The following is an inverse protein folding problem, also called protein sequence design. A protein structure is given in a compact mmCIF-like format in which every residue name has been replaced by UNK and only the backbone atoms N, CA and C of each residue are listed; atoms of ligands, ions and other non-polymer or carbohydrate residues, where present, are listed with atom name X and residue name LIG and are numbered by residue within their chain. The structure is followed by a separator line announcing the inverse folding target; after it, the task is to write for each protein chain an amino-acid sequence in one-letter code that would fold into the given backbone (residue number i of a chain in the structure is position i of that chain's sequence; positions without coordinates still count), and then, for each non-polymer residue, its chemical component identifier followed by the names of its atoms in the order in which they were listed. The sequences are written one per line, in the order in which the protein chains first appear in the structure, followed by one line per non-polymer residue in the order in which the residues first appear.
data_IF_424717711991
#
_entry.id   IF_424717711991
#
_cell.length_a   1.000
_cell.length_b   1.000
_cell.length_c   1.000
_cell.angle_alpha   90.00
_cell.angle_beta   90.00
_cell.angle_gamma   90.00
#
_symmetry.space_group_name_H-M   'P 1'
#
loop_
_entity.id
_entity.type
_entity.pdbx_description
1 polymer ?
#
# COMPACT_ATOMS: atom_id res chain seq x y z
N UNK A 1 -71.92 21.21 -6.41
CA UNK A 1 -71.68 21.96 -7.17
C UNK A 1 -71.58 21.23 -8.35
N UNK A 2 -72.73 21.09 -9.56
CA UNK A 2 -72.20 20.53 -11.14
C UNK A 2 -71.02 21.75 -11.91
N UNK A 3 -71.41 21.14 -13.04
CA UNK A 3 -70.57 21.65 -14.06
C UNK A 3 -68.75 21.32 -14.45
N UNK A 4 -68.54 20.96 -15.39
CA UNK A 4 -69.32 21.35 -16.69
C UNK A 4 -67.80 20.13 -17.79
N UNK A 5 -68.46 19.73 -19.04
CA UNK A 5 -67.71 18.84 -19.62
C UNK A 5 -67.04 20.17 -20.73
N UNK A 6 -65.79 19.84 -21.75
CA UNK A 6 -66.15 20.37 -22.41
C UNK A 6 -64.84 20.07 -23.69
N UNK A 7 -65.05 19.02 -24.66
CA UNK A 7 -64.14 19.09 -25.69
C UNK A 7 -62.84 18.55 -25.84
N UNK A 8 -62.32 17.60 -26.70
CA UNK A 8 -62.59 17.22 -27.62
C UNK A 8 -61.46 17.36 -29.22
N UNK A 9 -60.42 16.69 -28.83
CA UNK A 9 -59.65 17.07 -30.14
C UNK A 9 -58.70 15.66 -30.39
N UNK A 10 -59.55 14.80 -31.24
CA UNK A 10 -58.72 13.81 -31.75
C UNK A 10 -57.96 14.17 -32.89
N UNK A 11 -56.80 13.94 -32.46
CA UNK A 11 -55.62 14.20 -33.45
C UNK A 11 -55.48 12.69 -34.04
N UNK A 12 -55.77 12.50 -35.84
CA UNK A 12 -55.83 11.64 -36.22
C UNK A 12 -54.20 12.11 -36.72
N UNK A 13 -53.39 11.66 -36.80
CA UNK A 13 -52.01 11.63 -37.24
C UNK A 13 -51.87 10.33 -38.14
N UNK A 14 -52.51 11.23 -39.14
CA UNK A 14 -52.40 9.99 -40.78
C UNK A 14 -51.18 9.86 -41.01
N UNK A 15 -50.78 8.12 -40.52
CA UNK A 15 -49.29 7.44 -41.17
C UNK A 15 -49.11 8.33 -42.07
N UNK A 16 -47.97 9.12 -42.51
CA UNK A 16 -47.04 8.98 -43.73
C UNK A 16 -45.95 7.78 -43.50
N UNK A 17 -46.09 6.66 -44.60
CA UNK A 17 -45.30 5.63 -44.74
C UNK A 17 -44.56 6.04 -45.44
N UNK A 18 -43.98 6.99 -44.34
CA UNK A 18 -41.96 7.39 -44.87
C UNK A 18 -41.75 5.71 -45.18
N UNK A 19 -40.72 5.61 -45.76
CA UNK A 19 -40.12 4.32 -46.40
C UNK A 19 -38.78 4.61 -44.67
N UNK A 20 -38.85 3.31 -44.13
CA UNK A 20 -37.77 3.53 -43.10
C UNK A 20 -36.23 3.31 -44.04
N UNK A 21 -36.03 4.43 -44.19
CA UNK A 21 -34.56 4.56 -44.96
C UNK A 21 -33.77 3.34 -43.80
N UNK A 22 -33.40 2.77 -43.58
CA UNK A 22 -31.93 1.92 -43.36
C UNK A 22 -31.15 2.76 -42.63
N UNK A 23 -31.40 3.56 -41.41
CA UNK A 23 -30.59 4.19 -40.74
C UNK A 23 -29.59 3.64 -39.90
N UNK A 24 -28.97 2.43 -41.15
CA UNK A 24 -27.96 2.01 -40.79
C UNK A 24 -27.09 2.94 -40.13
N UNK A 25 -26.56 3.15 -38.55
CA UNK A 25 -25.88 4.39 -38.42
C UNK A 25 -24.31 4.45 -39.63
N UNK A 26 -23.98 5.58 -39.56
CA UNK A 26 -23.02 5.89 -40.38
C UNK A 26 -21.33 5.73 -39.68
N UNK A 27 -21.39 4.88 -38.71
CA UNK A 27 -20.36 4.41 -37.81
C UNK A 27 -19.77 3.34 -38.64
N UNK A 28 -18.46 3.25 -39.25
CA UNK A 28 -18.26 1.55 -39.46
C UNK A 28 -17.82 0.99 -38.48
N UNK A 29 -18.35 0.26 -38.59
CA UNK A 29 -17.78 -1.61 -37.54
C UNK A 29 -16.87 -0.90 -36.77
N UNK A 30 -15.87 -0.56 -37.35
CA UNK A 30 -14.27 0.37 -36.19
C UNK A 30 -14.55 1.26 -35.81
N UNK A 31 -15.03 2.30 -35.81
CA UNK A 31 -15.47 3.70 -34.46
C UNK A 31 -16.74 2.43 -33.24
N UNK A 32 -17.42 1.64 -33.31
CA UNK A 32 -18.10 1.50 -32.57
C UNK A 32 -17.19 1.15 -31.77
N UNK A 33 -16.09 -0.35 -32.06
CA UNK A 33 -15.15 -0.94 -31.23
C UNK A 33 -13.96 -0.23 -29.99
N UNK A 34 -14.06 1.14 -30.93
CA UNK A 34 -13.05 1.44 -30.11
C UNK A 34 -14.05 2.50 -28.71
N UNK A 35 -14.76 2.86 -28.97
CA UNK A 35 -16.09 3.44 -27.90
C UNK A 35 -16.63 2.97 -27.37
N UNK A 36 -16.72 1.79 -27.24
CA UNK A 36 -16.70 0.13 -26.17
C UNK A 36 -15.65 -0.35 -25.52
N UNK A 37 -14.35 0.16 -26.11
CA UNK A 37 -12.75 0.10 -25.33
C UNK A 37 -12.75 1.20 -24.15
N UNK A 38 -13.25 2.69 -24.46
CA UNK A 38 -13.24 3.78 -24.15
C UNK A 38 -14.18 3.67 -22.79
N UNK A 39 -15.41 3.22 -23.01
CA UNK A 39 -16.74 3.06 -22.02
C UNK A 39 -16.08 1.99 -21.02
N UNK A 40 -15.35 0.61 -21.17
CA UNK A 40 -15.25 0.09 -20.47
C UNK A 40 -13.73 0.54 -19.27
N UNK A 41 -12.71 1.39 -19.91
CA UNK A 41 -11.58 1.82 -19.29
C UNK A 41 -12.15 3.02 -18.38
N UNK A 42 -13.49 3.48 -19.00
CA UNK A 42 -13.92 4.30 -17.74
C UNK A 42 -14.13 4.05 -16.43
N UNK A 43 -15.13 3.04 -16.93
CA UNK A 43 -15.98 2.11 -15.92
C UNK A 43 -14.56 1.21 -14.79
N UNK A 44 -13.69 1.14 -15.34
CA UNK A 44 -12.82 0.43 -14.26
C UNK A 44 -11.91 1.87 -13.55
N UNK A 45 -12.12 2.81 -14.17
CA UNK A 45 -10.97 3.93 -13.38
C UNK A 45 -11.81 4.50 -12.73
N UNK A 46 -13.35 4.71 -12.86
CA UNK A 46 -14.21 5.06 -11.73
C UNK A 46 -14.14 4.28 -10.21
N UNK A 47 -14.70 3.12 -10.91
CA UNK A 47 -14.87 1.85 -9.85
C UNK A 47 -13.58 2.06 -8.88
N UNK A 48 -12.14 2.01 -9.84
CA UNK A 48 -10.88 1.93 -8.86
C UNK A 48 -10.68 2.96 -7.95
N UNK A 49 -11.05 4.38 -8.21
CA UNK A 49 -10.88 5.68 -7.54
C UNK A 49 -12.20 5.48 -6.24
N UNK A 50 -13.29 4.93 -6.35
CA UNK A 50 -14.33 4.53 -5.15
C UNK A 50 -13.62 3.37 -4.16
N UNK A 51 -13.38 2.52 -4.85
CA UNK A 51 -12.18 1.69 -3.90
C UNK A 51 -11.29 1.97 -2.87
N UNK A 52 -10.67 2.90 -3.69
CA UNK A 52 -9.64 3.55 -3.28
C UNK A 52 -9.78 4.75 -2.15
N UNK A 53 -11.07 5.56 -2.12
CA UNK A 53 -11.25 6.39 -1.32
C UNK A 53 -12.39 5.57 0.18
N UNK A 54 -12.95 4.44 -0.08
CA UNK A 54 -12.61 3.84 0.81
C UNK A 54 -12.11 3.05 1.57
N UNK A 55 -11.19 2.49 1.02
CA UNK A 55 -9.90 1.69 1.61
C UNK A 55 -9.23 2.94 2.56
N UNK A 56 -8.99 3.99 1.89
CA UNK A 56 -8.39 5.22 2.93
C UNK A 56 -9.10 5.75 3.72
N UNK A 57 -10.36 5.56 3.56
CA UNK A 57 -11.21 6.31 5.40
C UNK A 57 -11.18 4.91 6.11
N UNK A 58 -11.26 3.59 5.46
CA UNK A 58 -11.04 2.76 6.54
C UNK A 58 -9.51 2.55 7.47
N UNK A 59 -8.60 3.01 7.13
CA UNK A 59 -7.17 3.48 7.53
C UNK A 59 -7.26 5.03 7.82
N UNK A 60 -8.21 5.89 8.12
CA UNK A 60 -8.47 6.81 8.72
C UNK A 60 -9.16 7.02 9.70
N UNK A 61 -9.88 6.03 10.17
CA UNK A 61 -11.12 5.40 11.22
C UNK A 61 -10.03 4.36 12.10
N UNK A 62 -9.15 3.57 11.53
CA UNK A 62 -8.57 2.74 12.02
C UNK A 62 -9.06 1.50 12.36
N UNK A 63 -10.53 1.31 11.92
CA UNK A 63 -11.61 0.06 11.72
C UNK A 63 -10.78 -0.89 11.03
N UNK A 64 -11.18 -2.11 11.34
CA UNK A 64 -10.94 -3.42 10.61
C UNK A 64 -9.59 -3.47 10.47
N UNK A 65 -8.52 -2.75 11.13
CA UNK A 65 -7.11 -3.58 11.04
C UNK A 65 -6.89 -4.78 11.54
N UNK A 66 -6.06 -5.56 11.39
CA UNK A 66 -6.30 -6.86 11.98
C UNK A 66 -4.69 -7.64 11.88
N UNK A 67 -3.17 -6.25 11.62
CA UNK A 67 -2.31 -6.09 11.78
C UNK A 67 -1.66 -5.13 12.43
N UNK A 68 -0.58 -5.14 13.29
CA UNK A 68 -0.04 -3.48 13.60
C UNK A 68 1.69 -3.87 13.64
N UNK A 69 1.78 -3.44 12.85
CA UNK A 69 3.04 -2.80 12.39
C UNK A 69 3.79 -1.72 14.00
N UNK A 70 5.27 -2.49 14.31
CA UNK A 70 5.85 -1.70 15.26
C UNK A 70 7.13 -1.22 14.85
N UNK A 71 7.44 0.10 14.72
CA UNK A 71 8.59 0.33 13.39
C UNK A 71 9.68 0.44 15.12
N UNK A 72 11.22 0.90 14.09
CA UNK A 72 12.24 0.81 14.96
C UNK A 72 11.69 1.32 16.17
N UNK A 73 11.48 2.75 16.49
CA UNK A 73 11.50 3.32 17.32
C UNK A 73 9.95 3.44 17.73
N UNK A 74 9.29 2.28 18.17
CA UNK A 74 8.46 1.53 19.13
C UNK A 74 7.38 2.00 18.84
N UNK A 75 7.17 2.59 17.60
CA UNK A 75 5.50 3.25 17.47
C UNK A 75 4.50 2.18 16.30
N UNK A 76 3.75 2.50 17.34
CA UNK A 76 2.73 1.34 16.37
C UNK A 76 1.06 1.62 15.23
N UNK A 77 1.64 1.11 14.13
CA UNK A 77 0.55 1.07 12.97
C UNK A 77 -0.63 0.05 12.93
N UNK A 78 -1.63 0.67 13.12
CA UNK A 78 -2.94 -0.45 13.04
C UNK A 78 -3.07 -0.27 11.25
N UNK A 79 -2.87 -1.01 10.24
CA UNK A 79 -3.32 -1.81 9.03
C UNK A 79 -4.04 -3.13 8.92
N UNK A 80 -4.02 -2.98 7.38
CA UNK A 80 -5.35 -4.15 7.07
C UNK A 80 -4.03 -5.21 6.33
N UNK A 81 -4.26 -6.13 6.81
CA UNK A 81 -3.66 -7.53 6.23
C UNK A 81 -3.71 -7.14 4.92
N UNK A 82 -4.79 -7.54 4.18
CA UNK A 82 -5.18 -6.94 2.55
C UNK A 82 -4.21 -5.95 2.03
N UNK A 83 -3.75 -5.25 2.63
CA UNK A 83 -3.19 -4.15 1.68
C UNK A 83 -1.92 -4.42 1.57
N UNK A 84 -1.34 -5.14 2.73
CA UNK A 84 0.31 -5.55 2.57
C UNK A 84 0.03 -6.66 1.75
N UNK A 85 -0.57 -7.66 1.91
CA UNK A 85 -0.47 -9.01 1.00
C UNK A 85 -0.46 -8.81 -0.80
N UNK A 86 -1.16 -7.83 -1.34
CA UNK A 86 -1.15 -7.43 -2.20
C UNK A 86 -0.31 -6.64 -2.89
N UNK A 87 0.60 -6.36 -1.98
CA UNK A 87 1.88 -5.28 -2.12
C UNK A 87 3.08 -6.31 -1.82
N UNK A 88 3.11 -7.35 -0.99
CA UNK A 88 4.56 -8.18 -0.45
C UNK A 88 4.38 -9.31 -0.65
N UNK A 89 4.61 -10.30 -1.81
CA UNK A 89 4.73 -12.17 -1.49
C UNK A 89 5.59 -12.60 0.14
N UNK A 90 6.19 -11.69 1.06
CA UNK A 90 7.38 -12.32 2.03
C UNK A 90 5.75 -11.45 2.88
N UNK A 91 5.43 -11.07 3.19
CA UNK A 91 4.15 -10.51 4.14
C UNK A 91 3.00 -11.46 3.78
N UNK A 92 2.87 -12.16 3.12
CA UNK A 92 1.67 -12.91 2.37
C UNK A 92 2.05 -14.41 3.06
N UNK A 93 3.14 -14.53 2.88
CA UNK A 93 3.57 -15.66 3.40
C UNK A 93 3.46 -15.75 5.12
N UNK A 94 4.12 -14.93 5.43
CA UNK A 94 4.14 -14.45 6.96
C UNK A 94 2.76 -14.69 7.49
N UNK A 95 1.66 -13.56 7.26
CA UNK A 95 0.40 -13.77 7.61
C UNK A 95 -0.12 -15.36 7.00
N UNK A 96 -0.04 -16.17 6.23
CA UNK A 96 -0.19 -17.07 5.89
C UNK A 96 0.19 -18.36 7.68
N UNK A 97 1.51 -18.43 7.65
CA UNK A 97 1.77 -19.62 8.70
C UNK A 97 1.69 -19.04 9.52
N UNK A 98 1.01 -17.81 10.04
CA UNK A 98 0.19 -17.69 11.06
C UNK A 98 -1.73 -17.07 11.64
N UNK A 99 -1.72 -17.71 10.35
CA UNK A 99 -3.16 -17.67 10.21
C UNK A 99 -3.90 -18.25 11.43
N UNK A 100 -5.48 -17.42 12.20
CA UNK A 100 -6.01 -17.92 12.92
C UNK A 100 -5.55 -17.43 14.29
N UNK A 101 -4.29 -16.62 14.53
CA UNK A 101 -3.60 -16.02 15.63
C UNK A 101 -4.53 -14.70 15.96
N UNK A 102 -5.34 -14.27 15.74
CA UNK A 102 -5.48 -13.22 16.14
C UNK A 102 -5.07 -11.83 15.47
N UNK A 103 -4.74 -10.66 16.01
CA UNK A 103 -4.41 -9.41 15.62
C UNK A 103 -2.89 -10.00 15.50
N UNK A 104 -2.22 -9.38 14.95
CA UNK A 104 -1.05 -9.67 14.09
C UNK A 104 0.05 -8.46 14.43
N UNK A 105 1.21 -9.01 15.74
CA UNK A 105 1.70 -7.93 15.77
C UNK A 105 3.59 -8.08 14.80
N UNK A 106 3.58 -7.07 13.90
CA UNK A 106 5.16 -7.35 13.25
C UNK A 106 6.25 -6.46 13.70
N UNK A 107 7.21 -7.05 14.31
CA UNK A 107 8.20 -5.75 14.59
C UNK A 107 9.24 -5.52 13.48
N UNK A 108 9.37 -4.46 13.21
CA UNK A 108 10.10 -3.85 12.54
C UNK A 108 11.62 -3.00 12.87
N UNK A 109 12.33 -3.80 13.43
CA UNK A 109 13.27 -2.94 14.28
C UNK A 109 14.85 -1.86 13.33
N UNK A 110 14.59 -2.09 11.85
CA UNK A 110 15.09 -1.44 11.03
C UNK A 110 14.48 -0.29 10.01
N UNK A 111 13.14 0.19 10.74
CA UNK A 111 12.52 0.87 9.94
C UNK A 111 12.07 1.59 10.52
N UNK A 112 12.62 3.20 10.29
CA UNK A 112 11.85 4.64 11.10
C UNK A 112 10.30 4.72 11.27
N UNK A 113 9.43 5.09 11.57
CA UNK A 113 8.03 5.55 11.77
C UNK A 113 7.54 6.77 10.54
N UNK A 114 8.79 7.41 10.49
CA UNK A 114 8.34 8.08 9.25
C UNK A 114 8.54 7.03 8.02
N UNK A 115 10.01 6.91 7.65
CA UNK A 115 9.68 5.59 6.21
C UNK A 115 8.44 4.57 6.27
N UNK A 116 8.06 4.32 7.34
CA UNK A 116 6.89 3.38 7.52
C UNK A 116 5.66 4.09 7.26
N UNK A 117 5.30 4.98 7.61
CA UNK A 117 4.36 6.19 7.19
C UNK A 117 3.83 6.27 6.18
N UNK A 118 5.20 6.41 4.98
CA UNK A 118 5.23 7.01 3.97
C UNK A 118 5.04 5.44 2.90
N UNK A 119 5.27 4.51 3.56
CA UNK A 119 5.64 3.51 3.02
C UNK A 119 3.44 3.19 2.43
N UNK A 120 3.01 3.18 4.00
CA UNK A 120 1.95 2.58 3.78
C UNK A 120 1.05 4.17 3.77
N UNK A 121 1.35 5.41 3.19
CA UNK A 121 1.03 6.09 2.78
C UNK A 121 0.88 5.69 1.14
N UNK A 122 1.82 5.17 0.41
CA UNK A 122 1.80 4.48 -0.75
C UNK A 122 0.71 3.77 -0.65
N UNK A 123 0.56 2.90 -0.35
CA UNK A 123 -0.34 1.30 -0.13
C UNK A 123 -1.62 2.10 -0.44
N UNK A 124 -2.05 2.78 0.37
CA UNK A 124 -3.66 3.27 0.58
C UNK A 124 -3.33 4.40 -0.21
N UNK A 125 -2.56 4.48 -1.65
CA UNK A 125 -3.22 5.42 -2.68
C UNK A 125 -3.48 6.67 -2.26
N UNK A 126 -2.86 7.52 -0.96
CA UNK A 126 -2.64 8.67 -0.74
C UNK A 126 -1.67 9.42 -1.66
N UNK A 127 -1.84 10.82 -1.57
CA UNK A 127 -0.89 11.67 -2.58
C UNK A 127 0.52 11.98 -1.39
N UNK A 128 1.39 11.29 -2.27
CA UNK A 128 2.99 11.49 -1.49
C UNK A 128 3.65 12.98 -2.20
N UNK A 129 3.38 14.00 -1.21
CA UNK A 129 4.82 15.06 -1.11
C UNK A 129 5.87 14.79 -0.78
N UNK A 130 7.06 14.05 -1.31
CA UNK A 130 8.35 13.38 -1.08
C UNK A 130 8.92 14.63 -1.68
N UNK A 131 9.79 14.57 -0.30
CA UNK A 131 11.61 15.52 -0.18
C UNK A 131 12.24 14.41 -0.65
N UNK A 132 13.37 14.80 -1.27
CA UNK A 132 14.38 13.75 -1.84
C UNK A 132 14.73 12.74 -0.42
N UNK A 133 14.89 13.58 0.92
CA UNK A 133 15.43 12.50 2.05
C UNK A 133 14.23 11.39 2.45
N UNK A 134 13.19 11.89 1.97
CA UNK A 134 11.99 11.21 2.42
C UNK A 134 11.77 9.63 1.48
N UNK A 135 12.12 10.21 0.37
CA UNK A 135 12.45 9.25 -0.86
C UNK A 135 13.11 7.62 -0.54
N UNK A 136 14.54 8.28 -0.18
CA UNK A 136 15.36 6.87 0.33
C UNK A 136 15.00 6.58 1.72
N UNK A 137 14.06 7.29 2.29
CA UNK A 137 13.56 6.58 3.45
C UNK A 137 12.15 5.67 3.08
N UNK A 138 11.20 5.88 2.42
CA UNK A 138 10.19 5.18 1.82
C UNK A 138 11.15 3.77 1.00
N UNK A 139 12.25 4.06 0.30
CA UNK A 139 12.61 2.69 -0.38
C UNK A 139 13.20 1.88 -0.06
N UNK A 140 13.87 2.70 1.79
CA UNK A 140 14.26 1.50 2.49
C UNK A 140 13.63 0.75 2.98
N UNK A 141 12.28 1.18 3.67
CA UNK A 141 11.32 0.75 4.45
C UNK A 141 10.63 -0.12 3.04
N UNK A 142 10.11 0.43 2.25
CA UNK A 142 9.61 -0.90 0.96
C UNK A 142 10.08 -1.91 1.05
N UNK A 143 11.29 -1.68 1.11
CA UNK A 143 12.65 -2.83 1.04
C UNK A 143 12.80 -3.94 2.13
N UNK A 144 12.68 -3.45 3.28
CA UNK A 144 12.69 -4.09 4.54
C UNK A 144 11.05 -5.11 4.44
N UNK A 145 9.94 -3.80 3.86
CA UNK A 145 9.01 -5.00 3.79
C UNK A 145 8.54 -5.90 2.89
N UNK A 146 9.56 -5.74 1.93
CA UNK A 146 9.36 -6.77 0.74
C UNK A 146 8.19 -6.27 -0.71
N UNK A 147 8.12 -5.00 -0.43
CA UNK A 147 7.80 -4.68 -1.30
C UNK A 147 8.44 -4.25 -2.79
N UNK A 148 7.79 -4.87 -3.21
CA UNK A 148 8.62 -4.75 -4.51
C UNK A 148 7.87 -3.45 -5.93
N UNK A 149 6.73 -2.97 -5.75
CA UNK A 149 6.25 -2.29 -6.86
C UNK A 149 6.71 -1.23 -6.59
N UNK A 150 7.54 -0.62 -5.94
CA UNK A 150 8.06 0.40 -5.21
C UNK A 150 9.56 0.82 -6.40
N UNK A 151 10.30 -0.23 -5.79
CA UNK A 151 11.64 -0.88 -6.75
C UNK A 151 11.41 -0.45 -8.25
N UNK A 152 10.27 -0.59 -9.08
CA UNK A 152 9.83 -0.46 -10.59
C UNK A 152 8.95 0.71 -10.77
N UNK A 153 8.61 1.60 -9.89
CA UNK A 153 8.56 3.04 -10.44
C UNK A 153 9.24 3.35 -10.70
N UNK A 154 9.43 4.05 -12.22
CA UNK A 154 10.19 4.98 -13.01
C UNK A 154 10.23 6.22 -12.75
N UNK A 155 8.89 7.34 -11.64
CA UNK A 155 9.47 8.43 -10.98
C UNK A 155 10.24 8.47 -9.95
N UNK A 156 10.60 7.24 -9.06
CA UNK A 156 11.29 6.94 -8.00
C UNK A 156 12.60 6.47 -8.56
N UNK A 157 12.75 5.81 -9.96
CA UNK A 157 13.84 5.53 -10.41
C UNK A 157 14.88 6.85 -10.66
N UNK A 158 14.16 7.65 -11.68
CA UNK A 158 14.49 9.30 -11.67
C UNK A 158 15.54 9.97 -10.91
N UNK A 159 14.48 10.30 -9.77
CA UNK A 159 14.71 10.90 -8.84
C UNK A 159 16.38 10.02 -7.91
N UNK A 160 16.43 9.04 -8.10
CA UNK A 160 17.67 7.92 -7.96
C UNK A 160 18.79 8.43 -8.48
N UNK A 161 18.78 8.69 -9.43
CA UNK A 161 20.02 8.79 -10.51
C UNK A 161 20.08 10.87 -10.17
N UNK A 162 19.31 11.29 -9.96
CA UNK A 162 19.57 12.79 -10.23
C UNK A 162 20.70 12.97 -9.06
N UNK A 163 20.44 12.14 -7.72
CA UNK A 163 20.68 11.72 -6.48
C UNK A 163 22.98 11.57 -6.72
N UNK A 164 23.13 11.03 -7.50
CA UNK A 164 24.53 10.52 -7.86
C UNK A 164 24.91 12.05 -8.57
N UNK A 165 24.37 12.79 -9.61
CA UNK A 165 25.44 13.41 -9.91
C UNK A 165 25.63 14.73 -9.43
N UNK A 166 25.53 14.34 -8.39
CA UNK A 166 26.09 16.01 -7.68
C UNK A 166 27.13 15.91 -6.94
N UNK A 167 28.13 14.41 -6.68
CA UNK A 167 29.34 14.23 -5.93
C UNK A 167 30.30 14.65 -6.82
N UNK A 168 30.40 15.09 -7.93
CA UNK A 168 31.60 15.39 -8.77
C UNK A 168 31.96 16.78 -9.26
N UNK A 169 32.48 17.57 -8.00
CA UNK A 169 33.07 18.66 -8.39
C UNK A 169 34.04 19.47 -7.31
N UNK A 170 35.18 18.50 -6.78
CA UNK A 170 36.14 19.62 -5.39
C UNK A 170 36.99 18.08 -5.20
N UNK A 171 37.56 17.55 -6.52
CA UNK A 171 39.30 16.88 -5.98
C UNK A 171 40.33 17.82 -5.56
N UNK A 172 40.29 17.93 -4.21
CA UNK A 172 41.71 18.77 -3.60
C UNK A 172 42.28 17.76 -3.45
N UNK A 173 43.45 17.86 -4.37
CA UNK A 173 44.65 16.64 -4.31
C UNK A 173 45.65 17.16 -2.73
N UNK A 174 45.57 16.01 -2.14
CA UNK A 174 46.57 15.87 -0.81
C UNK A 174 47.34 14.81 -1.73
N UNK A 175 48.60 14.96 -2.04
CA UNK A 175 49.46 13.63 -1.90
C UNK A 175 50.02 13.39 -0.63
N UNK A 176 49.54 12.15 0.11
CA UNK A 176 50.41 11.80 1.76
C UNK A 176 51.40 10.52 0.94
N UNK A 177 52.94 10.81 1.38
CA UNK A 177 53.82 9.62 0.71
C UNK A 177 53.54 8.36 1.52
N UNK A 178 54.04 7.44 0.47
CA UNK A 178 53.84 5.91 1.00
C UNK A 178 55.73 5.59 1.65
N UNK A 179 54.78 4.95 3.24
CA UNK A 179 55.59 4.58 3.88
C UNK A 179 54.96 3.16 4.81
N UNK A 180 56.06 1.87 4.17
CA UNK A 180 55.09 0.78 4.58
C UNK A 180 55.11 0.15 6.21
N UNK A 181 54.37 -0.64 6.55
CA UNK A 181 54.92 -1.49 7.75
C UNK A 181 53.89 -2.50 7.62
N UNK A 182 54.20 -3.85 7.61
CA UNK A 182 54.62 -5.37 8.06
C UNK A 182 52.97 -5.65 8.55
N UNK A 183 52.76 -7.18 8.20
CA UNK A 183 51.83 -8.13 8.40
C UNK A 183 52.04 -8.18 10.36
N UNK A 184 50.97 -8.22 10.43
CA UNK A 184 50.38 -9.37 11.85
C UNK A 184 49.26 -10.12 11.92
N UNK A 185 49.58 -11.75 11.84
CA UNK A 185 48.52 -12.30 11.96
C UNK A 185 47.55 -12.46 13.88
N UNK A 186 46.68 -12.68 13.67
CA UNK A 186 45.85 -13.68 14.70
C UNK A 186 46.00 -13.65 15.89
N UNK A 187 45.14 -13.90 16.86
CA UNK A 187 43.84 -15.56 16.71
C UNK A 187 42.82 -14.99 16.85
N UNK A 188 41.85 -16.11 16.77
CA UNK A 188 40.68 -16.30 17.22
C UNK A 188 40.78 -16.88 18.50
N UNK A 189 39.69 -16.23 19.53
CA UNK A 189 39.00 -16.59 20.86
C UNK A 189 37.70 -15.91 21.00
N UNK A 190 36.48 -16.13 21.26
CA UNK A 190 35.94 -17.33 22.11
C UNK A 190 34.59 -17.29 22.28
N UNK A 191 33.66 -18.20 22.04
CA UNK A 191 32.17 -18.04 22.41
C UNK A 191 32.30 -18.67 23.90
N UNK A 192 30.89 -17.58 24.38
CA UNK A 192 30.69 -18.27 25.39
C UNK A 192 29.13 -18.54 25.67
N UNK A 193 29.27 -20.13 25.90
CA UNK A 193 28.16 -20.72 26.23
C UNK A 193 27.85 -20.38 27.76
N UNK A 194 26.29 -19.67 27.17
CA UNK A 194 25.39 -19.17 28.87
C UNK A 194 24.57 -20.38 28.73
N UNK A 195 24.73 -21.46 29.62
CA UNK A 195 24.01 -22.43 30.24
C UNK A 195 23.00 -21.49 31.38
N UNK A 196 21.95 -22.08 31.63
CA UNK A 196 21.48 -21.01 32.89
C UNK A 196 20.09 -21.70 32.64
N UNK A 197 19.33 -22.85 32.93
CA UNK A 197 19.05 -23.01 34.25
C UNK A 197 17.05 -23.11 34.46
N UNK A 198 16.72 -24.05 34.53
CA UNK A 198 15.25 -24.68 35.07
C UNK A 198 14.60 -23.70 36.33
N UNK A 199 13.83 -23.21 36.04
CA UNK A 199 12.32 -23.27 37.07
C UNK A 199 11.08 -23.24 36.39
N UNK A 200 10.32 -24.46 36.88
CA UNK A 200 8.79 -23.97 36.75
C UNK A 200 8.36 -23.68 37.70
N UNK A 201 7.32 -22.71 38.04
CA UNK A 201 6.48 -22.09 38.93
C UNK A 201 5.23 -22.36 38.80
N UNK A 202 4.78 -23.39 39.11
CA UNK A 202 3.29 -23.83 39.39
C UNK A 202 2.29 -22.37 39.78
N UNK A 203 1.92 -21.88 39.75
CA UNK A 203 0.81 -21.49 40.85
C UNK A 203 -0.35 -21.18 40.13
N UNK A 204 -0.82 -22.60 40.97
CA UNK A 204 -2.36 -22.47 41.44
C UNK A 204 -2.77 -21.71 42.60
N UNK A 205 -3.65 -20.64 42.28
CA UNK A 205 -4.64 -20.04 43.14
C UNK A 205 -5.87 -19.93 42.47
N UNK A 206 -6.98 -20.52 43.23
CA UNK A 206 -8.83 -20.27 43.08
C UNK A 206 -9.15 -19.42 43.73
N UNK A 207 -9.81 -18.64 43.38
CA UNK A 207 -10.63 -17.23 43.97
C UNK A 207 -12.04 -18.08 43.94
N UNK A 208 -13.11 -18.60 44.44
CA UNK A 208 -14.14 -18.37 44.40
C UNK A 208 -14.61 -17.23 45.03
N UNK A 209 -15.83 -16.40 44.70
CA UNK A 209 -16.19 -15.19 44.68
C UNK A 209 -17.73 -15.65 45.00
N UNK A 210 -18.04 -16.11 45.57
CA UNK A 210 -19.89 -15.66 45.78
C UNK A 210 -20.16 -14.63 46.66
N UNK A 211 -21.12 -14.41 46.41
CA UNK A 211 -22.58 -13.35 47.31
C UNK A 211 -22.77 -11.68 46.58
N UNK A 212 -23.89 -11.30 46.30
CA UNK A 212 -24.82 -11.55 46.50
C UNK A 212 -26.44 -10.36 46.91
N UNK A 213 -27.36 -11.31 47.18
CA UNK A 213 -28.59 -10.15 47.36
C UNK A 213 -29.46 -9.59 45.84
#
# INVERSE_FOLDING_TARGET
MAASLEHGSVFLLEDEDRPIQDMTPPFSDEEAEDVMVWVGMMEEQVFRQEHIQIIQTLRKLGTHSDVCLVAGDGQHFMVHSFVLVTQSLVIQKFLDCNAGMGMMLLQLHEVSSKGLSLVLDFLYGFDLQLQQPDITLLLCAAHSLGITVLEGCPLLQQLKYTIRADDGGSSSSSRIDEAGSTVARCPTQQTPSLQGDEKPQDNLSAASGTGGS
#
